data_IF_255386640548
#
_entry.id   IF_255386640548
#
_cell.length_a   1.000
_cell.length_b   1.000
_cell.length_c   1.000
_cell.angle_alpha   90.00
_cell.angle_beta   90.00
_cell.angle_gamma   90.00
#
_symmetry.space_group_name_H-M   'P 1'
#
loop_
_entity.id
_entity.type
_entity.pdbx_description
1 polymer ?
#
# COMPACT_ATOMS: atom_id res chain seq x y z
N UNK A 1 10.21 -3.27 -16.52
CA UNK A 1 10.61 -2.56 -15.28
C UNK A 1 11.99 -4.22 -15.19
N UNK A 2 13.18 -3.97 -15.37
CA UNK A 2 14.15 -4.63 -14.63
C UNK A 2 14.62 -4.08 -13.45
N UNK A 3 14.67 -5.29 -12.68
CA UNK A 3 15.14 -5.10 -11.44
C UNK A 3 16.64 -6.18 -11.05
N UNK A 4 17.86 -5.46 -10.52
CA UNK A 4 18.75 -6.17 -10.45
C UNK A 4 19.53 -6.28 -8.93
N UNK A 5 19.03 -7.40 -8.40
CA UNK A 5 19.32 -8.05 -7.00
C UNK A 5 20.40 -7.96 -6.85
N UNK A 6 20.84 -7.35 -5.54
CA UNK A 6 22.36 -7.41 -4.61
C UNK A 6 23.48 -6.72 -5.78
N UNK A 7 23.14 -6.03 -6.81
CA UNK A 7 23.53 -5.66 -7.73
C UNK A 7 24.11 -3.87 -7.15
N UNK A 8 25.22 -3.23 -7.00
CA UNK A 8 25.77 -1.63 -7.78
C UNK A 8 25.10 -1.06 -8.87
N UNK A 9 24.70 -0.12 -9.20
CA UNK A 9 24.80 -0.18 -10.18
C UNK A 9 25.95 0.50 -11.17
N UNK A 10 26.06 0.65 -12.10
CA UNK A 10 27.41 1.34 -12.78
C UNK A 10 27.55 2.65 -12.46
N UNK A 11 28.80 3.01 -12.24
CA UNK A 11 29.25 4.18 -11.65
C UNK A 11 28.95 5.57 -12.33
N UNK A 12 28.28 5.62 -13.50
CA UNK A 12 27.78 6.13 -14.51
C UNK A 12 26.14 6.46 -13.07
N UNK A 13 25.75 5.48 -12.64
CA UNK A 13 24.21 5.56 -12.07
C UNK A 13 24.14 5.87 -10.50
N UNK A 14 25.62 5.30 -10.18
CA UNK A 14 26.06 5.33 -8.44
C UNK A 14 26.50 5.86 -7.73
N UNK A 15 27.24 6.76 -9.17
CA UNK A 15 28.00 8.51 -8.76
C UNK A 15 28.19 9.50 -9.69
N UNK A 16 26.34 9.70 -10.01
CA UNK A 16 26.17 10.78 -11.03
C UNK A 16 26.63 12.33 -9.81
N UNK A 17 27.85 12.70 -9.78
CA UNK A 17 28.13 13.38 -9.02
C UNK A 17 27.53 15.05 -9.88
N UNK A 18 26.49 15.93 -9.28
CA UNK A 18 26.21 16.12 -7.47
C UNK A 18 24.63 15.62 -7.29
N UNK A 19 24.72 14.85 -6.19
CA UNK A 19 23.80 14.20 -5.45
C UNK A 19 23.19 15.53 -4.30
N UNK A 20 21.78 15.69 -4.97
CA UNK A 20 20.92 16.54 -4.11
C UNK A 20 20.06 15.85 -3.17
N UNK A 21 19.63 15.86 -1.73
CA UNK A 21 18.79 16.07 -0.82
C UNK A 21 17.40 16.12 -1.17
N UNK A 22 16.41 15.59 -1.82
CA UNK A 22 15.42 15.88 -2.10
C UNK A 22 14.46 15.23 -0.76
N UNK A 23 14.35 14.59 0.02
CA UNK A 23 13.76 14.16 1.41
C UNK A 23 14.37 13.17 2.12
N UNK A 24 13.83 13.87 3.80
CA UNK A 24 14.30 12.56 4.66
C UNK A 24 13.23 12.49 5.67
N UNK A 25 12.93 11.13 5.77
CA UNK A 25 11.91 10.95 7.00
C UNK A 25 12.54 11.94 8.40
N UNK A 26 10.89 12.45 8.63
CA UNK A 26 11.12 13.04 9.82
C UNK A 26 11.15 11.84 11.72
N UNK A 27 10.94 10.25 10.74
CA UNK A 27 11.06 9.75 11.90
C UNK A 27 12.71 9.03 11.62
N UNK A 28 13.04 8.95 12.82
CA UNK A 28 14.41 8.78 12.70
C UNK A 28 14.61 7.63 13.77
N UNK A 29 16.13 6.81 13.53
CA UNK A 29 16.20 5.68 14.44
C UNK A 29 16.80 6.39 16.20
N UNK A 30 17.30 5.10 16.96
CA UNK A 30 17.90 5.67 18.24
C UNK A 30 19.00 6.23 18.06
N UNK A 31 19.85 6.41 16.85
CA UNK A 31 21.24 7.24 16.56
C UNK A 31 21.05 8.47 16.03
N UNK A 32 19.40 9.13 15.78
CA UNK A 32 18.97 10.25 15.43
C UNK A 32 19.17 10.25 13.52
N UNK A 33 19.39 8.91 12.80
CA UNK A 33 19.18 8.88 11.37
C UNK A 33 18.09 8.87 10.69
N UNK A 34 17.27 9.55 9.78
CA UNK A 34 16.80 9.43 9.06
C UNK A 34 15.86 8.15 8.87
N UNK A 35 15.54 7.20 8.92
CA UNK A 35 14.54 5.82 8.82
C UNK A 35 14.59 6.05 6.81
N UNK A 36 14.66 6.61 6.33
CA UNK A 36 14.63 6.94 4.85
C UNK A 36 15.10 8.17 3.99
N UNK A 37 15.84 7.95 3.48
CA UNK A 37 16.48 9.43 2.66
C UNK A 37 16.37 8.99 0.76
N UNK A 38 15.29 9.81 0.33
CA UNK A 38 15.92 10.36 -0.96
C UNK A 38 16.68 10.97 -1.49
N UNK A 39 17.86 10.82 -2.77
CA UNK A 39 18.55 11.77 -3.07
C UNK A 39 18.27 11.75 -4.80
N UNK A 40 18.31 12.67 -5.43
CA UNK A 40 18.23 13.04 -6.65
C UNK A 40 19.50 13.27 -7.57
N UNK A 41 19.93 12.95 -8.96
CA UNK A 41 21.23 13.28 -9.56
C UNK A 41 21.13 13.18 -11.06
N UNK A 42 21.24 14.63 -11.70
CA UNK A 42 20.65 14.89 -13.51
C UNK A 42 19.34 15.69 -13.24
N UNK A 43 19.06 16.17 -14.12
CA UNK A 43 17.87 17.12 -14.78
C UNK A 43 16.95 16.51 -15.92
N UNK A 44 16.94 16.12 -16.82
CA UNK A 44 16.16 15.34 -17.69
C UNK A 44 16.22 13.90 -17.86
N UNK A 45 17.22 13.61 -17.62
CA UNK A 45 16.46 11.95 -16.95
C UNK A 45 17.05 11.40 -15.36
N UNK A 46 16.70 11.94 -14.63
CA UNK A 46 17.18 11.99 -13.54
C UNK A 46 17.36 10.51 -12.04
N UNK A 47 18.03 10.18 -12.22
CA UNK A 47 18.91 8.86 -10.96
C UNK A 47 18.16 9.60 -9.83
N UNK A 48 17.19 8.89 -9.38
CA UNK A 48 17.01 8.47 -7.62
C UNK A 48 17.50 7.13 -7.31
N UNK A 49 18.17 7.53 -5.49
CA UNK A 49 18.58 6.93 -4.89
C UNK A 49 17.55 7.13 -3.68
N UNK A 50 17.36 5.82 -3.26
CA UNK A 50 16.50 5.75 -1.66
C UNK A 50 17.43 4.62 -0.87
N UNK A 51 18.09 5.74 0.15
CA UNK A 51 18.94 4.60 1.11
C UNK A 51 17.50 4.89 2.13
N UNK A 52 17.92 2.99 3.28
CA UNK A 52 16.84 2.84 4.44
C UNK A 52 18.41 2.85 5.05
N UNK A 53 17.82 3.31 6.50
CA UNK A 53 18.44 3.17 8.09
C UNK A 53 19.24 2.01 8.14
N UNK A 54 18.87 1.26 7.87
CA UNK A 54 20.02 -0.29 8.20
C UNK A 54 20.75 -0.34 6.21
N UNK A 55 21.10 0.93 5.99
CA UNK A 55 22.03 0.94 4.83
C UNK A 55 21.12 0.16 3.43
N UNK A 56 20.00 -0.54 3.54
CA UNK A 56 19.73 -0.65 2.06
C UNK A 56 19.59 0.34 1.24
N UNK A 57 19.70 -0.03 -0.26
CA UNK A 57 19.67 1.12 -1.04
C UNK A 57 19.19 0.59 -2.11
N UNK A 58 17.94 1.64 -3.03
CA UNK A 58 17.50 1.32 -4.25
C UNK A 58 18.02 2.55 -5.22
N UNK A 59 18.45 2.23 -6.39
CA UNK A 59 19.21 3.10 -7.15
C UNK A 59 17.89 3.00 -8.58
N UNK A 60 17.16 4.07 -9.09
CA UNK A 60 15.92 3.92 -9.94
C UNK A 60 16.64 5.00 -11.08
N UNK A 61 16.67 4.18 -12.45
CA UNK A 61 17.07 5.11 -13.44
C UNK A 61 16.05 5.06 -14.36
N UNK A 62 16.31 6.01 -15.86
CA UNK A 62 15.40 5.50 -16.71
C UNK A 62 13.63 5.87 -16.85
N UNK A 63 13.34 6.77 -15.83
CA UNK A 63 11.85 6.75 -15.52
C UNK A 63 11.36 5.78 -14.23
N UNK A 64 12.47 4.95 -13.56
CA UNK A 64 12.11 3.49 -12.72
C UNK A 64 11.73 2.78 -13.71
N UNK A 65 12.04 2.73 -14.91
CA UNK A 65 12.36 0.87 -15.75
C UNK A 65 13.36 0.39 -14.91
N UNK A 66 14.59 0.65 -15.04
CA UNK A 66 16.06 0.40 -14.56
C UNK A 66 15.88 0.53 -13.28
N UNK A 67 16.19 -0.91 -11.64
CA UNK A 67 16.42 -0.52 -10.55
C UNK A 67 17.20 -1.53 -10.25
N UNK A 68 18.15 -1.18 -9.31
CA UNK A 68 19.02 -1.68 -8.95
C UNK A 68 19.04 -1.27 -7.14
N UNK A 69 19.19 -3.11 -6.84
CA UNK A 69 18.69 -3.13 -4.85
C UNK A 69 20.07 -3.87 -4.59
N UNK A 70 20.42 -3.01 -3.82
CA UNK A 70 22.11 -2.99 -2.91
C UNK A 70 21.62 -3.29 -1.19
N UNK A 71 22.53 -4.29 -0.49
CA UNK A 71 22.06 -4.43 0.72
C UNK A 71 23.22 -5.25 1.52
N UNK A 72 23.10 -4.46 2.94
CA UNK A 72 24.92 -5.07 3.59
C UNK A 72 24.54 -6.16 4.21
N UNK A 73 25.63 -7.05 4.35
CA UNK A 73 26.00 -9.01 4.28
C UNK A 73 24.93 -9.48 5.29
N UNK A 74 24.80 -8.38 6.27
CA UNK A 74 24.25 -8.98 7.63
C UNK A 74 22.09 -9.04 7.27
N UNK A 75 22.10 -8.44 6.26
CA UNK A 75 21.10 -8.46 5.79
C UNK A 75 20.46 -9.35 4.87
N UNK A 76 18.96 -9.80 4.62
CA UNK A 76 18.94 -10.95 3.20
C UNK A 76 18.25 -10.64 2.31
N UNK A 77 17.83 -11.27 1.27
CA UNK A 77 17.00 -10.87 0.40
C UNK A 77 15.28 -10.43 0.60
N UNK A 78 15.21 -11.39 1.84
CA UNK A 78 14.07 -11.23 2.69
C UNK A 78 13.15 -9.55 2.81
N UNK A 79 14.52 -9.37 3.52
CA UNK A 79 14.57 -7.51 3.89
C UNK A 79 14.88 -6.58 3.12
N UNK A 80 15.28 -6.76 1.96
CA UNK A 80 15.72 -5.69 0.71
C UNK A 80 13.75 -5.65 0.18
N UNK A 81 13.39 -7.31 -0.19
CA UNK A 81 12.14 -7.23 -0.89
C UNK A 81 10.96 -6.80 -0.10
N UNK A 82 11.08 -6.30 1.16
CA UNK A 82 10.49 -5.66 2.31
C UNK A 82 9.99 -4.49 2.06
N UNK A 83 11.26 -3.50 1.30
CA UNK A 83 11.03 -2.37 1.21
C UNK A 83 10.58 -2.18 -0.52
N UNK A 84 11.33 -3.19 -1.32
CA UNK A 84 10.67 -3.53 -2.57
C UNK A 84 9.33 -3.17 -3.07
N UNK A 85 8.67 -4.05 -2.31
CA UNK A 85 7.20 -4.33 -2.01
C UNK A 85 6.27 -3.75 -1.35
N UNK A 86 6.94 -2.60 -0.67
CA UNK A 86 6.44 -1.55 -0.07
C UNK A 86 6.90 -0.47 -0.81
N UNK A 87 7.60 0.48 -0.27
CA UNK A 87 7.68 1.91 -0.63
C UNK A 87 8.60 2.20 -1.70
N UNK A 88 9.38 1.31 -2.16
CA UNK A 88 9.79 1.57 -3.60
C UNK A 88 8.95 0.96 -4.86
N UNK A 89 7.51 -0.10 -4.51
CA UNK A 89 6.85 -0.45 -5.74
C UNK A 89 5.91 1.10 -5.76
N UNK A 90 5.88 1.62 -4.53
CA UNK A 90 4.27 2.49 -4.22
C UNK A 90 4.81 3.47 -4.99
N UNK A 91 6.65 4.06 -4.32
CA UNK A 91 7.06 5.00 -5.59
C UNK A 91 7.03 5.11 -7.23
N UNK A 92 7.48 3.77 -7.28
CA UNK A 92 7.45 3.62 -9.28
C UNK A 92 6.37 3.71 -9.58
N UNK A 93 5.36 2.98 -9.29
CA UNK A 93 4.14 3.31 -9.77
C UNK A 93 3.93 4.72 -9.81
N UNK A 94 3.93 5.68 -8.74
CA UNK A 94 3.59 6.88 -8.46
C UNK A 94 4.66 7.77 -9.74
N UNK A 95 5.93 7.57 -9.83
CA UNK A 95 6.78 7.95 -11.14
C UNK A 95 6.04 7.64 -12.59
N UNK A 96 5.59 6.68 -12.55
CA UNK A 96 4.64 6.03 -13.48
C UNK A 96 2.81 6.73 -13.77
N UNK A 97 2.91 7.58 -13.12
CA UNK A 97 1.62 8.30 -12.62
C UNK A 97 0.08 7.16 -12.51
N UNK A 98 0.79 6.22 -11.69
CA UNK A 98 -0.75 5.55 -11.28
C UNK A 98 -0.55 6.21 -9.81
N UNK A 99 -2.41 6.45 -9.94
CA UNK A 99 -2.27 6.35 -8.32
C UNK A 99 -2.50 5.58 -7.35
N UNK A 100 -2.00 5.98 -5.99
CA UNK A 100 -1.72 4.70 -5.19
C UNK A 100 -2.00 5.62 -4.01
N UNK A 101 -2.89 4.86 -3.09
CA UNK A 101 -3.04 4.77 -1.80
C UNK A 101 -2.10 4.24 -0.66
N UNK A 102 -1.79 4.37 0.56
CA UNK A 102 -1.11 4.00 1.60
C UNK A 102 -2.64 2.95 2.13
N UNK A 103 -2.88 1.98 1.89
CA UNK A 103 -4.01 1.17 1.82
C UNK A 103 -3.83 -0.30 1.88
N UNK A 104 -4.71 -1.13 2.16
CA UNK A 104 -5.65 -2.46 2.53
C UNK A 104 -7.03 -2.25 1.51
N UNK A 105 -6.91 -3.36 0.38
CA UNK A 105 -8.30 -3.71 -0.46
C UNK A 105 -8.58 -5.53 -0.64
N UNK A 106 -10.02 -5.17 -0.34
CA UNK A 106 -10.74 -6.50 0.07
C UNK A 106 -11.72 -6.39 -0.68
N UNK A 107 -12.45 -7.73 -1.24
CA UNK A 107 -14.06 -7.73 -1.89
C UNK A 107 -14.40 -7.44 -0.45
N UNK A 108 -16.04 -6.49 -0.74
CA UNK A 108 -17.20 -6.08 -0.14
C UNK A 108 -17.83 -7.09 0.45
N UNK A 109 -17.60 -8.37 -0.34
CA UNK A 109 -18.73 -9.88 -0.81
C UNK A 109 -17.04 -11.45 -0.67
N UNK A 110 -17.88 -11.67 0.13
CA UNK A 110 -17.17 -13.21 -0.58
C UNK A 110 -16.57 -13.94 -1.61
N UNK A 111 -15.76 -14.30 -1.84
CA UNK A 111 -15.08 -14.52 -3.46
C UNK A 111 -16.32 -15.79 -4.20
N UNK A 112 -17.41 -16.33 -3.85
CA UNK A 112 -17.83 -17.41 -3.70
C UNK A 112 -19.64 -16.28 -4.40
N UNK A 113 -19.52 -14.57 -3.42
CA UNK A 113 -20.67 -13.87 -4.54
C UNK A 113 -20.08 -13.18 -5.01
N UNK A 114 -21.39 -12.35 -5.81
CA UNK A 114 -21.48 -11.80 -7.06
C UNK A 114 -22.26 -10.74 -6.91
N UNK A 115 -22.41 -9.88 -8.11
CA UNK A 115 -21.11 -9.00 -7.96
C UNK A 115 -20.08 -8.46 -6.89
N UNK A 116 -19.04 -8.30 -7.00
CA UNK A 116 -17.94 -7.87 -6.59
C UNK A 116 -17.20 -6.14 -6.37
N UNK A 117 -17.20 -5.64 -5.18
CA UNK A 117 -16.29 -4.74 -5.45
C UNK A 117 -15.54 -4.26 -4.24
N UNK A 118 -14.35 -3.60 -4.70
CA UNK A 118 -13.49 -3.31 -3.99
C UNK A 118 -13.92 -2.34 -2.35
N UNK A 119 -13.38 -2.53 -0.74
CA UNK A 119 -13.25 -1.62 -0.27
C UNK A 119 -11.89 -1.59 0.37
N UNK A 120 -11.50 -0.06 -0.29
CA UNK A 120 -10.17 0.26 0.30
C UNK A 120 -9.86 0.87 1.88
N UNK A 121 -9.03 0.25 2.33
CA UNK A 121 -9.16 0.51 3.93
C UNK A 121 -7.92 1.56 4.47
N UNK A 122 -7.97 2.95 4.64
CA UNK A 122 -6.56 3.82 4.84
C UNK A 122 -6.71 4.13 5.87
N UNK A 123 -5.65 4.80 6.31
CA UNK A 123 -5.34 5.16 7.75
C UNK A 123 -3.86 5.03 7.72
N UNK A 124 -3.68 5.60 8.74
CA UNK A 124 -2.02 5.95 10.07
C UNK A 124 -1.54 4.45 10.15
N UNK A 125 -0.37 4.32 10.28
CA UNK A 125 0.43 3.09 10.24
C UNK A 125 -0.01 2.65 11.99
N UNK A 126 -0.25 1.31 11.97
CA UNK A 126 -1.25 1.33 13.28
C UNK A 126 -2.39 1.32 13.33
N UNK A 127 -3.00 1.69 12.26
CA UNK A 127 -4.62 1.84 12.80
C UNK A 127 -5.24 0.50 12.37
N UNK A 128 -4.77 -0.47 11.90
CA UNK A 128 -5.00 -2.21 11.46
C UNK A 128 -5.51 -2.31 10.18
N UNK A 129 -5.17 -1.59 9.29
CA UNK A 129 -5.35 -2.23 8.08
C UNK A 129 -5.08 -3.78 7.61
N UNK A 130 -3.87 -4.20 7.62
CA UNK A 130 -3.65 -5.14 7.34
C UNK A 130 -4.18 -6.36 8.03
N UNK A 131 -4.15 -6.03 9.38
CA UNK A 131 -5.02 -6.70 10.40
C UNK A 131 -6.41 -7.07 9.99
N UNK A 132 -7.36 -5.71 9.54
CA UNK A 132 -9.12 -5.92 8.94
C UNK A 132 -8.41 -6.78 7.73
N UNK A 133 -7.69 -6.70 6.71
CA UNK A 133 -8.19 -7.39 5.33
C UNK A 133 -7.32 -8.44 5.85
N UNK A 134 -7.01 -9.25 6.66
CA UNK A 134 -6.72 -10.50 7.08
C UNK A 134 -7.75 -11.29 7.78
N UNK A 135 -8.69 -10.28 8.70
CA UNK A 135 -9.74 -11.21 8.94
C UNK A 135 -11.04 -10.85 8.10
N UNK A 136 -10.97 -10.10 6.86
CA UNK A 136 -11.72 -10.42 5.96
C UNK A 136 -11.44 -11.91 5.23
N UNK A 137 -9.90 -11.82 4.81
CA UNK A 137 -9.94 -13.19 3.80
C UNK A 137 -10.29 -14.57 4.92
N UNK A 138 -10.17 -14.15 6.58
CA UNK A 138 -10.69 -15.59 6.85
C UNK A 138 -12.04 -15.89 6.98
N UNK A 139 -12.92 -14.62 6.55
CA UNK A 139 -14.33 -14.89 6.26
C UNK A 139 -14.69 -14.97 4.79
N UNK A 140 -13.64 -15.57 3.90
CA UNK A 140 -13.42 -16.04 2.81
C UNK A 140 -13.68 -14.88 1.71
N UNK A 141 -13.02 -13.48 2.54
CA UNK A 141 -13.15 -12.31 1.24
C UNK A 141 -12.12 -12.68 0.56
N UNK A 142 -11.77 -11.72 -0.37
CA UNK A 142 -10.53 -11.48 -1.57
C UNK A 142 -9.64 -10.51 -0.73
N UNK A 143 -8.40 -10.72 -0.92
CA UNK A 143 -7.56 -9.59 -0.69
C UNK A 143 -6.70 -9.30 -2.40
N UNK A 144 -7.39 -8.04 -2.44
CA UNK A 144 -6.58 -7.34 -3.66
C UNK A 144 -5.22 -6.58 -3.54
N UNK A 145 -5.36 -6.34 -2.79
CA UNK A 145 -3.56 -5.71 -2.16
C UNK A 145 -3.52 -5.48 -0.51
N UNK A 146 -2.34 -5.14 -0.22
CA UNK A 146 -1.83 -4.58 0.86
C UNK A 146 -0.65 -3.96 1.26
N UNK A 147 -0.67 -2.81 1.82
CA UNK A 147 0.22 -1.39 1.85
C UNK A 147 0.21 -0.57 0.76
N UNK A 148 0.28 -1.13 -0.31
CA UNK A 148 0.39 -0.51 -1.70
C UNK A 148 -0.73 -0.50 -2.90
N UNK A 149 -2.01 -0.13 -2.55
CA UNK A 149 -3.19 -0.02 -3.00
C UNK A 149 -3.03 0.99 -4.58
N UNK A 150 -2.76 0.27 -5.56
CA UNK A 150 -2.92 0.97 -7.05
C UNK A 150 -4.35 1.15 -7.77
N UNK A 151 -4.83 2.36 -8.08
CA UNK A 151 -5.70 2.80 -8.85
C UNK A 151 -6.14 3.05 -10.14
N UNK A 152 -6.63 3.09 -10.51
CA UNK A 152 -6.57 2.92 -12.11
C UNK A 152 -8.06 3.09 -13.02
N UNK A 153 -8.37 4.15 -13.51
CA UNK A 153 -9.43 4.36 -14.08
C UNK A 153 -9.58 3.05 -15.41
N UNK A 154 -11.38 2.51 -15.25
CA UNK A 154 -11.27 1.88 -16.40
C UNK A 154 -10.88 2.24 -17.90
N UNK A 155 -10.55 1.27 -18.53
CA UNK A 155 -9.85 1.65 -19.58
C UNK A 155 -8.80 2.78 -19.84
N UNK A 156 -8.10 2.91 -18.59
CA UNK A 156 -6.60 3.87 -18.93
C UNK A 156 -5.93 2.85 -19.25
N UNK A 157 -4.34 3.00 -19.39
CA UNK A 157 -3.16 2.31 -20.02
C UNK A 157 -2.48 1.42 -18.60
N UNK A 158 -3.19 2.28 -17.79
CA UNK A 158 -2.01 1.44 -16.32
C UNK A 158 -2.79 0.34 -15.91
N UNK A 159 -3.79 -0.03 -16.63
CA UNK A 159 -4.91 -1.51 -16.52
C UNK A 159 -4.25 -2.74 -17.54
N UNK A 160 -3.10 -2.40 -18.66
CA UNK A 160 -2.83 -2.77 -19.78
C UNK A 160 -2.65 -4.04 -19.38
N UNK A 161 -1.98 -4.88 -18.15
CA UNK A 161 -1.07 -5.97 -17.89
C UNK A 161 -2.78 -6.48 -17.23
N UNK A 162 -3.41 -6.04 -16.71
CA UNK A 162 -4.83 -7.02 -16.65
C UNK A 162 -6.26 -7.24 -17.85
N UNK A 163 -5.60 -7.30 -18.82
CA UNK A 163 -6.93 -6.99 -20.27
C UNK A 163 -8.30 -5.47 -19.56
N UNK A 164 -8.90 -6.19 -21.08
CA UNK A 164 -9.73 -5.15 -21.00
C UNK A 164 -10.57 -5.17 -19.58
N UNK A 165 -11.11 -4.15 -19.43
CA UNK A 165 -11.72 -3.75 -18.13
C UNK A 165 -12.95 -4.48 -18.77
N UNK A 166 -14.41 -4.96 -17.72
CA UNK A 166 -15.85 -5.38 -18.00
C UNK A 166 -16.47 -4.05 -17.19
N UNK A 167 -16.36 -3.16 -16.70
CA UNK A 167 -16.39 -1.89 -15.76
C UNK A 167 -16.55 -0.51 -17.14
N UNK A 168 -17.44 0.45 -16.70
CA UNK A 168 -17.65 1.09 -17.77
C UNK A 168 -16.78 2.24 -17.42
N UNK A 169 -16.47 3.01 -18.28
CA UNK A 169 -15.30 3.92 -18.82
C UNK A 169 -15.50 5.12 -17.70
N UNK A 170 -14.43 5.21 -16.81
CA UNK A 170 -13.74 6.06 -16.11
C UNK A 170 -14.40 5.77 -14.71
N UNK A 171 -15.13 4.08 -14.37
CA UNK A 171 -15.20 3.82 -13.30
C UNK A 171 -13.77 3.78 -12.65
N UNK A 172 -13.12 4.07 -11.31
CA UNK A 172 -12.28 3.45 -10.54
C UNK A 172 -11.81 2.19 -10.04
N UNK A 173 -10.84 1.38 -10.64
CA UNK A 173 -10.82 0.53 -10.48
C UNK A 173 -9.64 0.08 -9.52
N UNK A 174 -9.78 -0.68 -8.19
CA UNK A 174 -8.62 -1.34 -7.38
C UNK A 174 -7.80 -2.36 -8.54
N UNK A 175 -6.39 -2.48 -8.92
CA UNK A 175 -5.62 -3.29 -9.47
C UNK A 175 -5.06 -4.29 -8.59
N UNK A 176 -5.24 -5.60 -8.31
CA UNK A 176 -4.45 -6.84 -7.59
C UNK A 176 -2.94 -6.48 -7.49
N UNK A 177 -2.58 -5.97 -6.28
CA UNK A 177 -1.08 -6.17 -5.78
C UNK A 177 -0.41 -7.66 -5.65
N UNK A 178 -0.05 -8.06 -4.29
CA UNK A 178 0.92 -9.29 -4.38
C UNK A 178 0.37 -10.06 -3.34
N UNK A 179 0.03 -11.60 -3.67
CA UNK A 179 -0.64 -12.52 -2.82
C UNK A 179 -0.05 -12.56 -1.31
N UNK A 180 -0.08 -11.69 -0.66
CA UNK A 180 0.66 -11.55 0.85
C UNK A 180 -0.17 -10.70 1.77
N UNK A 181 -0.92 -10.87 2.82
CA UNK A 181 -0.78 -10.08 3.63
C UNK A 181 0.26 -9.91 4.84
N UNK A 182 1.41 -8.82 4.85
CA UNK A 182 2.14 -8.51 6.33
C UNK A 182 1.42 -8.53 7.82
N UNK A 183 2.07 -8.69 8.46
CA UNK A 183 1.16 -8.71 10.13
C UNK A 183 2.27 -8.61 11.21
N UNK A 184 2.09 -8.11 12.21
CA UNK A 184 2.73 -8.24 13.34
C UNK A 184 2.40 -9.54 14.13
N UNK A 185 3.33 -10.00 14.92
CA UNK A 185 2.98 -10.79 15.85
C UNK A 185 1.64 -10.73 16.49
N UNK A 186 1.71 -9.64 17.27
CA UNK A 186 0.39 -9.14 17.69
C UNK A 186 -0.94 -9.33 17.17
N UNK A 187 -0.82 -9.05 15.49
CA UNK A 187 -2.02 -9.07 14.82
C UNK A 187 -2.30 -10.83 14.64
N UNK A 188 -1.39 -11.53 14.73
CA UNK A 188 -1.49 -12.90 14.35
C UNK A 188 -1.93 -13.55 15.40
N UNK A 189 -1.22 -13.63 16.68
CA UNK A 189 -2.13 -13.71 18.11
C UNK A 189 -3.39 -13.44 18.41
N UNK A 190 -3.52 -12.70 17.82
CA UNK A 190 -4.85 -12.36 18.25
C UNK A 190 -5.87 -12.44 16.89
N UNK A 191 -5.78 -13.01 15.74
CA UNK A 191 -6.65 -13.19 14.74
C UNK A 191 -6.48 -14.91 15.10
N UNK A 192 -5.49 -15.82 15.18
CA UNK A 192 -4.92 -17.17 14.86
C UNK A 192 -4.27 -17.82 16.46
N UNK A 193 -4.34 -17.12 17.56
CA UNK A 193 -3.78 -17.91 18.47
C UNK A 193 -2.76 -18.00 19.15
N UNK A 194 -1.36 -17.86 18.48
CA UNK A 194 -0.04 -17.72 18.47
C UNK A 194 0.45 -17.48 16.92
N UNK A 195 1.51 -16.54 17.02
CA UNK A 195 2.46 -15.93 16.02
C UNK A 195 3.16 -17.16 15.33
N UNK A 196 3.25 -18.30 15.66
CA UNK A 196 3.92 -18.87 14.87
C UNK A 196 3.25 -19.63 13.78
N UNK A 197 2.25 -19.77 13.97
CA UNK A 197 1.01 -20.54 13.34
C UNK A 197 1.19 -19.82 11.45
N UNK A 198 2.05 -18.34 11.21
CA UNK A 198 2.00 -17.97 10.09
C UNK A 198 3.90 -17.58 10.38
N UNK A 199 3.99 -17.70 8.72
CA UNK A 199 5.95 -17.78 8.70
C UNK A 199 6.58 -16.36 8.95
N UNK A 200 7.99 -16.09 9.36
CA UNK A 200 8.38 -14.92 9.32
C UNK A 200 8.92 -14.10 8.16
N UNK A 201 8.33 -13.03 8.02
CA UNK A 201 8.54 -11.83 7.17
C UNK A 201 9.83 -12.23 6.49
N UNK A 202 11.16 -11.65 7.33
CA UNK A 202 12.28 -11.78 7.22
C UNK A 202 12.69 -12.09 8.81
N UNK A 203 14.34 -13.07 8.75
CA UNK A 203 14.85 -13.15 9.71
C UNK A 203 15.06 -11.95 10.89
N UNK A 204 14.94 -11.04 10.19
CA UNK A 204 15.40 -9.57 11.22
C UNK A 204 14.15 -9.15 12.05
N UNK A 205 12.94 -9.05 11.22
CA UNK A 205 11.88 -8.77 11.72
C UNK A 205 10.82 -9.57 12.40
N UNK A 206 10.17 -8.93 13.59
CA UNK A 206 8.93 -9.38 13.99
C UNK A 206 7.83 -8.91 12.85
N UNK A 207 7.72 -9.52 12.44
CA UNK A 207 6.21 -9.47 11.33
C UNK A 207 6.35 -10.83 10.67
N UNK A 208 5.28 -11.20 10.47
CA UNK A 208 4.71 -12.84 10.03
C UNK A 208 3.94 -12.09 8.48
N UNK A 209 3.52 -13.18 7.83
CA UNK A 209 2.80 -12.83 6.82
C UNK A 209 1.71 -13.95 6.21
N UNK A 210 0.91 -13.61 5.97
CA UNK A 210 -0.04 -14.99 5.74
C UNK A 210 -0.08 -14.84 3.95
N UNK A 211 0.58 -15.97 3.14
CA UNK A 211 -0.06 -16.26 1.70
C UNK A 211 -1.30 -16.44 1.39
N UNK A 212 -1.85 -15.54 0.41
CA UNK A 212 -2.94 -15.55 -0.02
C UNK A 212 -2.67 -16.95 -1.56
N UNK A 213 -3.63 -17.16 -1.49
CA UNK A 213 -4.04 -18.32 -2.29
C UNK A 213 -4.67 -18.13 -3.49
N UNK A 214 -4.57 -17.80 -4.78
CA UNK A 214 -5.39 -17.15 -6.12
C UNK A 214 -6.67 -17.80 -6.25
N UNK A 215 -7.50 -17.04 -6.29
CA UNK A 215 -8.85 -17.80 -6.99
C UNK A 215 -9.78 -18.25 -5.38
N UNK A 216 -9.95 -18.67 -5.29
CA UNK A 216 -10.69 -19.28 -4.22
C UNK A 216 -10.93 -18.95 -2.63
N UNK A 217 -9.59 -18.79 -1.75
CA UNK A 217 -9.64 -17.97 -0.43
C UNK A 217 -8.33 -17.40 -0.35
N UNK A 218 -8.51 -16.45 -0.78
CA UNK A 218 -7.68 -15.06 0.06
C UNK A 218 -7.34 -14.09 -0.77
N UNK A 219 -6.31 -14.29 -2.01
CA UNK A 219 -5.74 -13.82 -2.72
C UNK A 219 -7.31 -13.12 -4.69
N UNK A 220 -7.85 -12.32 -4.58
CA UNK A 220 -8.40 -11.53 -5.62
C UNK A 220 -7.72 -10.48 -6.53
N UNK A 221 -7.17 -11.90 -7.76
CA UNK A 221 -5.88 -12.00 -9.13
C UNK A 221 -6.85 -10.48 -10.15
N UNK A 222 -7.80 -10.59 -10.17
CA UNK A 222 -8.83 -9.72 -11.03
C UNK A 222 -9.31 -8.12 -10.02
N UNK A 223 -8.90 -6.85 -11.37
CA UNK A 223 -9.18 -5.88 -11.43
C UNK A 223 -10.68 -5.12 -10.51
N UNK A 224 -11.21 -4.75 -9.68
CA UNK A 224 -12.52 -4.67 -9.19
C UNK A 224 -12.36 -3.23 -9.18
N UNK A 225 -13.61 -2.57 -9.43
CA UNK A 225 -14.62 -1.57 -9.52
C UNK A 225 -14.11 -1.57 -7.69
N UNK A 226 -13.90 0.32 -6.81
CA UNK A 226 -13.86 0.61 -5.71
C UNK A 226 -14.99 0.69 -5.43
N UNK A 227 -15.80 0.03 -4.65
CA UNK A 227 -17.19 0.50 -4.28
C UNK A 227 -16.92 1.11 -3.01
N UNK A 228 -16.09 1.39 -1.89
CA UNK A 228 -15.99 2.48 -0.83
C UNK A 228 -14.53 2.56 -0.78
N UNK A 229 -14.28 3.75 0.10
CA UNK A 229 -12.91 4.20 0.75
C UNK A 229 -13.71 4.02 2.51
N UNK A 230 -12.74 3.59 2.95
CA UNK A 230 -13.01 3.57 4.63
C UNK A 230 -11.72 4.02 5.20
N UNK A 231 -11.90 5.04 6.33
CA UNK A 231 -10.83 5.32 6.97
C UNK A 231 -10.91 4.61 8.20
N UNK A 232 -10.27 3.72 8.88
CA UNK A 232 -9.66 3.40 9.99
C UNK A 232 -9.03 4.50 11.06
N UNK A 233 -9.76 5.15 12.08
CA UNK A 233 -9.80 5.86 13.00
C UNK A 233 -8.91 5.23 14.17
N UNK A 234 -8.69 5.92 15.04
CA UNK A 234 -7.67 5.51 16.31
C UNK A 234 -9.12 4.70 16.94
N UNK A 235 -8.72 3.35 17.50
CA UNK A 235 -9.79 3.09 18.55
C UNK A 235 -9.99 3.42 19.69
N UNK A 236 -11.37 3.36 19.97
CA UNK A 236 -12.01 3.80 21.12
C UNK A 236 -12.55 2.91 22.23
N UNK A 237 -12.86 3.13 23.35
CA UNK A 237 -13.44 2.31 24.59
C UNK A 237 -15.23 3.29 24.22
N UNK A 238 -15.52 2.79 23.54
CA UNK A 238 -16.99 2.97 23.47
C UNK A 238 -17.66 1.64 23.57
N UNK A 239 -19.42 1.68 23.21
CA UNK A 239 -20.41 0.77 23.67
C UNK A 239 -20.23 -0.20 22.56
N UNK A 240 -19.93 0.28 20.91
CA UNK A 240 -19.29 -0.87 20.15
C UNK A 240 -18.79 0.12 19.04
N UNK A 241 -18.10 -0.33 18.31
CA UNK A 241 -17.46 -0.14 16.49
C UNK A 241 -18.75 0.52 16.01
N UNK A 242 -17.84 1.81 15.23
CA UNK A 242 -19.20 2.64 14.05
C UNK A 242 -18.62 3.26 13.24
N UNK A 243 -19.17 2.95 12.44
CA UNK A 243 -18.65 3.80 11.00
C UNK A 243 -20.04 4.94 10.55
N UNK A 244 -19.23 6.20 9.98
CA UNK A 244 -19.68 7.47 9.91
C UNK A 244 -19.59 7.78 8.24
N UNK A 245 -20.52 8.60 7.40
CA UNK A 245 -20.00 9.12 6.52
C UNK A 245 -18.77 10.45 6.65
N UNK A 246 -18.25 10.60 5.90
CA UNK A 246 -17.02 12.09 6.01
C UNK A 246 -17.43 12.72 4.92
N UNK A 247 -17.72 13.94 5.16
CA UNK A 247 -17.65 15.13 4.45
C UNK A 247 -16.52 15.37 3.28
N UNK A 248 -17.06 15.66 1.81
CA UNK A 248 -16.13 15.06 0.53
C UNK A 248 -14.83 16.20 1.24
N UNK A 249 -14.81 17.28 1.51
CA UNK A 249 -13.50 18.41 1.70
C UNK A 249 -12.80 17.61 2.89
N UNK A 250 -13.16 17.29 3.87
CA UNK A 250 -12.37 16.22 5.40
C UNK A 250 -11.86 15.21 4.56
N UNK A 251 -12.70 14.37 3.47
CA UNK A 251 -12.40 13.02 2.99
C UNK A 251 -11.14 13.28 1.88
N UNK A 252 -11.34 14.75 1.16
CA UNK A 252 -10.06 14.76 0.43
C UNK A 252 -8.45 14.93 1.06
N UNK A 253 -9.16 15.50 2.05
CA UNK A 253 -7.44 16.49 2.90
C UNK A 253 -6.61 15.23 3.51
N UNK A 254 -7.74 13.67 4.09
CA UNK A 254 -7.48 12.91 4.48
C UNK A 254 -6.72 11.46 3.00
N UNK A 255 -7.16 11.87 2.40
CA UNK A 255 -7.05 11.09 0.98
C UNK A 255 -5.44 11.23 0.62
N UNK A 256 -5.36 12.57 0.63
CA UNK A 256 -3.74 13.17 0.52
C UNK A 256 -2.90 12.76 1.45
N UNK A 257 -3.53 13.18 2.71
CA UNK A 257 -2.00 12.48 3.58
C UNK A 257 -2.31 10.84 3.68
N UNK A 258 -3.01 9.84 3.00
CA UNK A 258 -2.81 8.78 2.90
C UNK A 258 -2.26 8.23 1.25
N UNK A 259 -1.86 9.33 0.63
CA UNK A 259 -1.46 8.38 -0.84
C UNK A 259 0.43 8.32 -0.78
N UNK A 260 0.31 7.18 -1.22
CA UNK A 260 1.59 6.80 -1.00
C UNK A 260 2.73 7.92 -1.50
N UNK A 261 3.68 8.32 -0.61
CA UNK A 261 4.80 8.89 -0.74
C UNK A 261 4.54 10.24 -1.36
N UNK A 262 3.38 11.19 -1.46
CA UNK A 262 3.38 11.76 -1.39
C UNK A 262 3.92 13.12 -1.51
N UNK A 263 4.97 13.16 -0.46
CA UNK A 263 5.94 14.42 0.21
C UNK A 263 7.21 14.28 -1.51
N UNK A 264 7.42 13.21 -2.23
CA UNK A 264 8.28 12.72 -2.98
C UNK A 264 7.94 13.29 -4.41
N UNK A 265 6.82 13.67 -4.61
CA UNK A 265 5.85 14.24 -5.84
C UNK A 265 6.40 15.65 -6.19
N UNK A 266 6.98 15.91 -8.02
CA UNK A 266 6.83 17.11 -8.25
C UNK A 266 5.43 18.02 -8.37
N UNK A 267 5.73 19.06 -8.23
CA UNK A 267 4.11 20.13 -8.65
C UNK A 267 3.30 19.70 -9.64
N UNK A 268 3.34 19.04 -10.51
CA UNK A 268 2.43 18.53 -11.78
C UNK A 268 1.83 17.01 -11.14
N UNK A 269 3.08 16.47 -10.28
CA UNK A 269 2.17 15.19 -10.00
C UNK A 269 1.36 15.13 -8.98
N UNK A 270 1.96 16.26 -8.14
CA UNK A 270 1.05 16.68 -6.83
C UNK A 270 -0.81 17.34 -7.56
N UNK A 271 -0.58 18.15 -8.83
CA UNK A 271 -1.77 18.44 -9.41
C UNK A 271 -2.70 17.82 -9.99
N UNK A 272 -1.89 16.64 -10.43
CA UNK A 272 -2.79 15.55 -11.28
C UNK A 272 -3.45 14.60 -10.43
N UNK A 273 -2.48 14.24 -9.36
CA UNK A 273 -3.32 13.54 -7.96
C UNK A 273 -4.37 14.29 -7.54
N UNK A 274 -4.49 15.76 -7.06
CA UNK A 274 -5.58 16.34 -6.50
C UNK A 274 -6.76 15.98 -7.19
N UNK A 275 -6.71 16.42 -8.83
CA UNK A 275 -7.48 16.30 -10.13
C UNK A 275 -8.13 14.88 -9.83
N UNK A 276 -7.30 13.77 -9.72
CA UNK A 276 -7.97 12.51 -9.65
C UNK A 276 -8.41 11.93 -8.42
N UNK A 277 -8.07 12.55 -6.73
CA UNK A 277 -8.87 12.68 -5.62
C UNK A 277 -10.05 12.82 -6.27
N UNK A 278 -10.23 14.52 -6.48
CA UNK A 278 -11.16 15.48 -6.64
C UNK A 278 -12.40 14.09 -7.15
N UNK A 279 -12.34 13.93 -8.51
CA UNK A 279 -13.29 13.32 -8.95
C UNK A 279 -13.59 12.10 -8.52
N UNK A 280 -12.66 11.03 -7.92
CA UNK A 280 -12.95 9.72 -7.23
C UNK A 280 -14.11 9.95 -5.93
N UNK A 281 -13.58 11.37 -5.50
CA UNK A 281 -14.80 11.83 -4.37
C UNK A 281 -16.45 12.11 -5.36
N UNK A 282 -16.06 12.07 -6.40
CA UNK A 282 -17.65 12.16 -6.49
C UNK A 282 -18.50 11.32 -6.80
N UNK A 283 -17.78 10.32 -7.06
CA UNK A 283 -18.13 8.82 -7.45
C UNK A 283 -17.89 6.96 -6.48
N UNK A 284 -17.44 7.19 -5.47
CA UNK A 284 -17.09 6.44 -4.48
C UNK A 284 -17.04 7.39 -3.10
N UNK A 285 -17.97 6.88 -2.29
CA UNK A 285 -18.15 6.83 -1.07
C UNK A 285 -16.99 6.74 -0.05
N UNK A 286 -16.54 7.91 0.63
CA UNK A 286 -15.65 7.71 1.86
C UNK A 286 -15.89 7.92 2.96
N UNK A 287 -15.70 6.81 4.00
CA UNK A 287 -17.03 6.77 5.38
C UNK A 287 -15.30 6.66 6.53
N UNK A 288 -15.80 6.64 7.63
CA UNK A 288 -14.87 6.60 8.10
C UNK A 288 -14.90 5.31 9.55
N UNK A 289 -14.50 4.73 9.93
CA UNK A 289 -14.89 3.58 10.68
C UNK A 289 -13.72 3.79 12.06
N UNK A 290 -14.59 3.63 13.49
CA UNK A 290 -13.94 3.91 14.77
C UNK A 290 -14.03 2.37 14.87
N UNK A 291 -12.92 1.77 15.08
CA UNK A 291 -12.66 0.32 16.05
C UNK A 291 -12.72 0.69 17.23
N UNK A 292 -13.36 -0.50 17.58
CA UNK A 292 -13.08 -0.94 19.31
C UNK A 292 -11.64 -1.25 19.77
N UNK A 293 -11.33 -1.21 20.77
CA UNK A 293 -10.25 -0.84 21.96
C UNK A 293 -10.26 -2.84 21.80
N UNK A 294 -11.48 -3.41 22.28
CA UNK A 294 -11.33 -4.48 22.43
C UNK A 294 -11.49 -5.32 21.28
N UNK A 295 -10.50 -6.34 21.31
CA UNK A 295 -10.32 -7.26 20.00
C UNK A 295 -11.76 -8.24 19.55
N UNK A 296 -12.62 -8.37 20.95
CA UNK A 296 -13.82 -9.13 20.51
C UNK A 296 -14.90 -7.87 19.65
N UNK A 297 -14.84 -7.26 19.79
CA UNK A 297 -15.63 -6.53 18.44
C UNK A 297 -14.82 -6.39 17.22
N UNK A 298 -14.03 -6.90 16.50
CA UNK A 298 -13.46 -7.08 15.26
C UNK A 298 -14.62 -7.71 14.48
N UNK A 299 -15.51 -9.02 14.93
CA UNK A 299 -16.65 -8.92 14.12
C UNK A 299 -17.44 -8.25 13.73
N UNK A 300 -18.22 -7.60 14.21
CA UNK A 300 -18.86 -6.79 14.34
C UNK A 300 -18.40 -5.32 13.33
N UNK A 301 -17.30 -4.75 13.23
CA UNK A 301 -16.57 -4.01 12.54
C UNK A 301 -16.75 -4.57 11.09
N UNK A 302 -16.04 -5.40 11.08
CA UNK A 302 -15.79 -6.20 9.69
C UNK A 302 -17.35 -6.23 8.86
N UNK A 303 -18.87 -6.89 9.50
CA UNK A 303 -19.87 -6.67 8.80
C UNK A 303 -20.34 -5.21 9.04
N UNK A 304 -20.20 -3.86 9.74
CA UNK A 304 -20.17 -2.57 9.42
C UNK A 304 -19.76 -2.41 8.04
N UNK A 305 -18.53 -2.56 7.85
CA UNK A 305 -18.20 -2.58 6.66
C UNK A 305 -18.33 -3.25 5.39
N UNK A 306 -18.22 -4.22 5.38
CA UNK A 306 -19.58 -5.18 4.33
C UNK A 306 -20.40 -4.75 3.92
N UNK A 307 -21.23 -3.69 4.63
CA UNK A 307 -22.55 -3.49 4.74
C UNK A 307 -23.64 -4.36 5.04
N UNK A 308 -23.04 -5.60 5.82
CA UNK A 308 -24.37 -6.52 6.15
C UNK A 308 -25.10 -5.98 7.41
#
# INVERSE_FOLDING_TARGET
LHVHWRRRPPQAVSDPSPWERVYASEEVDLLGRPVSVLDRAGTEDPVLRLTFVDDTCFWLASGATEIWAWWPDDLTSEDASTYFLGPILGYILRLQGVQVLHASAVTDVPMDRHPRKAIAMVGPQGAGKSTTAAAFARRGHGVLSEDVCALCPAGDPCRRAFGPSGAEAGVIEVLPGYPLVRLWSDSVEMLYGSPEVLPLLTPTWDKRYLPLEPGAAGFCDTPLPLGSIVFLAPREDSDAPRVEDVPPAEALIHLVGNTYRNLLLDRDQRASEFRFLHRLLQTVPVRRAVPHTDPAYLEGLLELLAGE
#
